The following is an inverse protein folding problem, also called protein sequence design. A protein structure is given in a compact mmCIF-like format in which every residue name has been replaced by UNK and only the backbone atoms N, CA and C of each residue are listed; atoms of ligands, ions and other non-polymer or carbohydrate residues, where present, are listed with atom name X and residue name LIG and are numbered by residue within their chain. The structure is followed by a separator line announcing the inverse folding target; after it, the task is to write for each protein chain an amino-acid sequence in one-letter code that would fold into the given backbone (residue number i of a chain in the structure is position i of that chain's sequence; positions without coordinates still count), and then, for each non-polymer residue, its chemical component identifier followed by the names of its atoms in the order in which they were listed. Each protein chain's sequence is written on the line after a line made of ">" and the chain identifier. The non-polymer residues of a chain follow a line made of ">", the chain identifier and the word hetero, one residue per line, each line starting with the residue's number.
data_IF_312923226349
#
_entry.id   IF_312923226349
#
_cell.length_a   1.000
_cell.length_b   1.000
_cell.length_c   1.000
_cell.angle_alpha   90.00
_cell.angle_beta   90.00
_cell.angle_gamma   90.00
#
_symmetry.space_group_name_H-M   'P 1'
#
loop_
_entity.id
_entity.type
_entity.pdbx_description
1 polymer ?
#
# COMPACT_ATOMS: atom_id res chain seq x y z
N UNK A 1 5.17 1.64 9.89
CA UNK A 1 4.03 0.69 10.57
C UNK A 1 4.03 0.78 11.89
N UNK A 2 2.99 0.95 12.90
CA UNK A 2 3.07 0.27 14.14
C UNK A 2 1.94 -0.31 14.58
N UNK A 3 2.31 -0.90 16.13
CA UNK A 3 1.08 -1.42 16.35
C UNK A 3 0.48 -0.72 17.49
N UNK A 4 -0.53 -0.95 18.15
CA UNK A 4 -1.22 -0.55 19.48
C UNK A 4 -0.18 -0.85 20.68
N UNK A 5 0.68 -0.69 20.67
CA UNK A 5 1.81 -0.70 21.80
C UNK A 5 2.13 0.49 21.50
N UNK A 6 2.67 1.62 20.66
CA UNK A 6 2.95 2.83 20.79
C UNK A 6 1.51 3.76 21.05
N UNK A 7 0.68 3.47 21.01
CA UNK A 7 -0.65 4.42 21.28
C UNK A 7 -0.38 5.08 22.48
N UNK A 8 0.37 4.80 23.26
CA UNK A 8 0.28 6.12 24.14
C UNK A 8 1.74 7.23 24.37
N UNK A 9 2.36 7.34 22.88
CA UNK A 9 3.17 7.75 22.40
C UNK A 9 2.48 9.19 21.44
N UNK A 10 1.67 8.81 21.39
CA UNK A 10 0.30 9.80 20.71
C UNK A 10 0.68 10.90 21.71
N UNK A 11 0.88 11.98 20.62
CA UNK A 11 0.66 13.28 21.45
C UNK A 11 -0.28 14.27 20.52
N UNK A 12 -1.69 14.40 21.36
CA UNK A 12 -2.68 15.51 20.77
C UNK A 12 -1.98 16.85 20.25
N UNK A 13 -1.23 17.39 20.41
CA UNK A 13 -0.63 18.69 20.38
C UNK A 13 0.32 18.56 19.19
N UNK A 14 0.69 17.66 18.27
CA UNK A 14 1.26 16.92 17.33
C UNK A 14 0.39 16.58 16.21
N UNK A 15 -0.59 16.98 16.35
CA UNK A 15 -1.72 16.62 15.19
C UNK A 15 -1.50 18.06 14.06
N UNK A 16 -1.82 17.49 12.98
CA UNK A 16 -1.59 18.52 11.71
C UNK A 16 -3.14 19.12 11.66
N UNK A 17 -3.23 20.28 11.06
CA UNK A 17 -4.31 21.17 10.81
C UNK A 17 -5.83 20.28 10.36
N UNK A 18 -6.10 18.85 9.17
CA UNK A 18 -6.85 18.30 9.05
C UNK A 18 -7.43 17.36 10.01
N UNK A 19 -5.99 16.82 10.74
CA UNK A 19 -6.60 15.52 11.97
C UNK A 19 -6.71 16.64 13.57
N UNK A 20 -6.46 17.83 13.32
CA UNK A 20 -6.90 18.53 14.85
C UNK A 20 -8.50 18.96 13.88
N UNK A 21 -8.89 19.22 13.05
CA UNK A 21 -10.35 19.59 12.88
C UNK A 21 -10.99 18.13 12.41
N UNK A 22 -11.55 17.22 12.70
CA UNK A 22 -11.16 15.83 12.70
C UNK A 22 -11.95 15.41 14.33
N UNK A 23 -10.41 15.97 15.23
CA UNK A 23 -10.77 15.78 16.99
C UNK A 23 -11.50 17.01 17.19
N UNK A 24 -11.46 18.22 16.41
CA UNK A 24 -12.68 19.17 16.95
C UNK A 24 -14.32 18.57 16.75
N UNK A 25 -14.48 18.09 16.29
CA UNK A 25 -15.89 17.54 15.46
C UNK A 25 -16.46 16.37 16.19
N UNK A 26 -15.09 15.53 16.60
CA UNK A 26 -15.35 14.44 17.04
C UNK A 26 -13.71 14.13 17.97
N UNK A 27 -14.56 14.45 19.51
CA UNK A 27 -12.87 14.83 20.35
C UNK A 27 -12.54 12.81 20.93
N UNK A 28 -13.94 12.02 20.93
CA UNK A 28 -13.28 10.79 21.24
C UNK A 28 -12.80 10.17 20.17
N UNK A 29 -12.05 10.79 19.16
CA UNK A 29 -11.20 9.99 18.76
C UNK A 29 -9.88 9.80 19.45
N UNK A 30 -9.51 11.06 20.59
CA UNK A 30 -8.37 10.56 21.09
C UNK A 30 -8.48 9.83 22.20
N UNK A 31 -10.07 9.27 22.04
CA UNK A 31 -9.57 8.15 23.55
C UNK A 31 -9.44 6.67 22.26
N UNK A 32 -9.49 6.86 20.99
CA UNK A 32 -9.58 5.01 20.05
C UNK A 32 -7.95 4.81 20.02
N UNK A 33 -7.60 3.65 20.71
CA UNK A 33 -6.45 3.36 20.15
C UNK A 33 -6.08 3.19 18.48
N UNK A 34 -6.73 3.01 17.88
CA UNK A 34 -6.41 2.74 16.33
C UNK A 34 -6.21 4.29 16.00
N UNK A 35 -6.97 5.35 16.51
CA UNK A 35 -6.16 6.67 16.11
C UNK A 35 -5.56 7.05 16.64
N UNK A 36 -4.69 7.14 17.92
CA UNK A 36 -4.09 7.00 18.70
C UNK A 36 -2.17 6.26 17.76
N UNK A 37 -2.72 4.74 17.37
CA UNK A 37 -1.17 4.43 16.74
C UNK A 37 -1.20 4.80 15.24
N UNK A 38 -2.07 5.01 14.73
CA UNK A 38 -1.61 5.39 13.15
C UNK A 38 -0.98 7.04 13.31
N UNK A 39 -1.59 8.18 14.46
CA UNK A 39 -1.43 9.26 14.25
C UNK A 39 0.28 9.68 14.92
N UNK A 40 0.33 8.68 16.14
CA UNK A 40 1.66 8.39 16.52
C UNK A 40 3.06 8.19 14.82
N UNK A 41 2.91 7.09 14.29
CA UNK A 41 3.15 6.81 13.17
C UNK A 41 3.28 8.12 12.20
N UNK A 42 1.94 8.80 12.18
CA UNK A 42 2.14 9.65 11.07
C UNK A 42 2.74 10.92 11.72
N UNK A 43 2.75 11.17 12.81
CA UNK A 43 4.06 12.00 13.70
C UNK A 43 5.30 11.98 13.48
N UNK A 44 5.83 10.65 13.82
CA UNK A 44 7.17 9.98 13.26
C UNK A 44 7.75 10.62 12.02
N UNK A 45 6.62 10.28 10.89
CA UNK A 45 7.25 10.61 9.18
C UNK A 45 6.81 12.07 9.11
N UNK A 46 6.64 13.44 10.17
CA UNK A 46 6.30 14.48 9.98
C UNK A 46 7.25 15.25 9.10
N UNK A 47 8.66 15.20 9.06
CA UNK A 47 9.03 15.91 8.16
C UNK A 47 9.62 15.56 6.73
N UNK A 48 9.10 14.37 6.57
CA UNK A 48 8.87 13.62 4.86
C UNK A 48 8.00 13.95 4.91
N UNK A 49 7.06 13.93 5.63
CA UNK A 49 5.65 14.58 4.75
C UNK A 49 5.21 15.86 4.63
N UNK A 50 5.96 16.72 5.44
CA UNK A 50 6.60 17.88 5.04
C UNK A 50 6.95 18.46 4.08
N UNK A 51 8.10 17.49 3.77
CA UNK A 51 8.91 17.95 2.73
C UNK A 51 8.07 17.37 0.99
N UNK A 52 6.72 17.71 1.05
CA UNK A 52 5.86 17.27 -0.22
C UNK A 52 5.91 15.82 -0.80
N UNK A 53 6.31 14.73 0.02
CA UNK A 53 6.25 13.31 -0.46
C UNK A 53 5.02 12.95 -0.75
N UNK A 54 4.83 12.10 -1.40
CA UNK A 54 3.64 11.14 -1.73
C UNK A 54 3.23 10.20 -0.69
N UNK A 55 2.06 10.17 0.08
CA UNK A 55 1.84 9.27 1.56
C UNK A 55 0.35 8.66 1.28
N UNK A 56 0.31 7.75 1.58
CA UNK A 56 -0.80 7.07 1.93
C UNK A 56 -0.67 5.70 3.02
N UNK A 57 -1.70 6.22 4.41
CA UNK A 57 -1.97 5.67 5.04
C UNK A 57 -3.41 4.54 5.19
N UNK A 58 -3.06 3.30 6.16
CA UNK A 58 -4.20 2.61 6.33
C UNK A 58 -4.14 2.33 7.45
N UNK A 59 -4.82 1.57 8.44
CA UNK A 59 -4.88 1.42 9.88
C UNK A 59 -6.19 0.44 10.04
N UNK A 60 -5.52 -0.80 10.81
CA UNK A 60 -7.00 -2.01 11.15
C UNK A 60 -6.65 -2.68 12.43
N UNK A 61 -7.60 -2.77 13.03
CA UNK A 61 -7.07 -3.52 14.41
C UNK A 61 -6.50 -3.42 15.34
N UNK A 62 -5.85 -2.23 15.74
CA UNK A 62 -4.61 -1.67 16.21
C UNK A 62 -3.52 -1.21 15.42
N UNK A 63 -3.39 -1.84 14.21
CA UNK A 63 -2.43 -1.17 13.41
C UNK A 63 -2.49 -0.47 12.83
N UNK A 64 -1.61 0.19 12.35
CA UNK A 64 -1.29 1.29 10.77
C UNK A 64 0.19 0.97 10.34
N UNK A 65 -0.21 1.49 9.02
CA UNK A 65 0.81 1.26 7.72
C UNK A 65 0.95 3.15 7.43
N UNK A 66 1.83 3.27 6.69
CA UNK A 66 2.21 4.81 6.65
C UNK A 66 3.18 4.37 5.32
N UNK A 67 2.80 4.59 4.01
CA UNK A 67 3.42 4.29 3.07
C UNK A 67 3.86 6.07 2.51
N UNK A 68 5.30 6.34 2.49
CA UNK A 68 5.89 7.38 1.92
C UNK A 68 6.96 7.04 0.63
N UNK A 69 6.84 7.94 -0.59
CA UNK A 69 7.13 8.02 -1.74
C UNK A 69 7.55 9.03 -2.25
N UNK A 70 8.95 9.17 -2.45
CA UNK A 70 10.25 9.62 -3.06
C UNK A 70 9.80 9.80 -4.48
N UNK A 71 9.35 10.89 -5.09
CA UNK A 71 9.50 10.66 -6.98
C UNK A 71 8.66 9.76 -7.79
N UNK A 72 7.21 9.40 -6.90
CA UNK A 72 6.29 8.57 -7.05
C UNK A 72 5.14 9.77 -7.66
N UNK A 73 4.12 9.59 -8.51
CA UNK A 73 3.36 10.84 -9.07
C UNK A 73 2.05 10.14 -8.45
N UNK A 74 1.79 8.66 -7.71
CA UNK A 74 0.71 8.39 -7.01
C UNK A 74 1.31 7.38 -6.24
N UNK A 75 0.45 6.92 -4.95
CA UNK A 75 0.96 5.97 -3.76
C UNK A 75 -0.51 5.67 -3.45
N UNK A 76 -0.69 4.32 -2.94
CA UNK A 76 -1.57 4.07 -2.13
C UNK A 76 -1.38 2.54 -1.16
N UNK A 77 -1.68 2.67 0.06
CA UNK A 77 -1.35 1.84 0.68
C UNK A 77 -2.64 1.15 1.71
N UNK A 78 -2.97 -0.31 1.65
CA UNK A 78 -4.03 -0.94 2.30
C UNK A 78 -3.84 -1.47 3.76
N UNK A 79 -3.81 -1.96 4.76
CA UNK A 79 -3.61 -2.71 5.81
C UNK A 79 -5.11 -3.40 6.00
N UNK A 80 -5.17 -4.61 6.69
CA UNK A 80 -5.92 -5.40 7.02
C UNK A 80 -5.97 -6.33 7.54
N UNK A 81 -6.99 -6.82 8.87
CA UNK A 81 -6.74 -7.56 9.49
C UNK A 81 -7.85 -8.64 9.47
N UNK A 82 -6.58 -9.93 8.83
CA UNK A 82 -7.82 -10.85 8.03
C UNK A 82 -8.29 -11.76 9.20
N UNK A 83 -9.67 -12.00 9.29
CA UNK A 83 -10.22 -12.88 9.71
C UNK A 83 -11.84 -13.89 8.87
N UNK A 84 -11.56 -14.89 9.53
CA UNK A 84 -12.83 -15.62 8.70
C UNK A 84 -14.35 -14.88 8.47
N UNK A 85 -14.58 -15.24 7.39
CA UNK A 85 -15.70 -14.52 6.96
C UNK A 85 -16.77 -14.84 5.65
N UNK A 86 -17.87 -14.94 5.77
CA UNK A 86 -18.51 -15.33 4.07
C UNK A 86 -17.96 -14.89 3.02
N UNK A 87 -16.77 -15.76 2.54
CA UNK A 87 -16.11 -14.91 1.31
C UNK A 87 -16.54 -14.47 -0.26
N UNK A 88 -17.10 -16.18 -0.24
CA UNK A 88 -17.70 -15.97 -1.38
C UNK A 88 -19.06 -15.30 -1.53
N UNK A 89 -20.05 -14.76 -0.37
CA UNK A 89 -20.53 -14.12 -0.60
C UNK A 89 -20.57 -12.45 -0.73
N UNK A 90 -19.11 -12.18 -0.39
CA UNK A 90 -18.91 -11.05 -0.13
C UNK A 90 -18.22 -10.68 -1.69
N UNK A 91 -17.76 -11.25 -2.28
CA UNK A 91 -17.10 -10.80 -3.43
C UNK A 91 -17.19 -10.22 -4.48
N UNK A 92 -18.82 -11.20 -5.08
CA UNK A 92 -19.58 -10.38 -5.86
C UNK A 92 -19.70 -8.81 -5.76
N UNK A 93 -19.78 -7.73 -4.29
CA UNK A 93 -19.91 -6.88 -3.89
C UNK A 93 -18.46 -5.80 -4.81
N UNK A 94 -17.40 -6.59 -5.01
CA UNK A 94 -16.27 -5.50 -5.20
C UNK A 94 -15.30 -6.27 -6.78
N UNK A 95 -15.45 -8.17 -6.38
CA UNK A 95 -14.71 -8.62 -7.64
C UNK A 95 -15.51 -8.72 -9.05
N UNK A 96 -14.40 -8.59 -9.82
CA UNK A 96 -14.49 -9.61 -11.06
C UNK A 96 -14.81 -10.96 -11.21
N UNK A 97 -15.41 -11.15 -12.02
CA UNK A 97 -15.41 -12.75 -12.69
C UNK A 97 -14.76 -13.91 -12.66
N UNK A 98 -13.49 -12.70 -13.66
CA UNK A 98 -11.68 -13.18 -13.27
C UNK A 98 -11.29 -13.18 -11.84
N UNK A 99 -11.22 -12.34 -11.07
CA UNK A 99 -10.68 -12.65 -9.67
C UNK A 99 -11.66 -13.17 -9.10
N UNK A 100 -12.93 -13.41 -9.23
CA UNK A 100 -13.62 -14.40 -8.02
C UNK A 100 -12.89 -16.22 -8.06
N UNK A 101 -12.90 -16.53 -10.22
CA UNK A 101 -12.15 -17.14 -10.61
C UNK A 101 -11.06 -17.40 -9.93
N UNK A 102 -9.95 -16.44 -9.91
CA UNK A 102 -8.95 -16.22 -9.09
C UNK A 102 -8.99 -17.23 -7.76
N UNK A 103 -9.68 -16.39 -7.13
CA UNK A 103 -9.83 -16.39 -5.79
C UNK A 103 -10.30 -18.11 -5.44
N UNK A 104 -11.41 -18.60 -6.18
CA UNK A 104 -11.38 -20.07 -6.08
C UNK A 104 -10.87 -21.38 -6.70
N UNK A 105 -9.52 -20.85 -7.26
CA UNK A 105 -8.46 -21.34 -7.55
C UNK A 105 -7.34 -21.49 -6.18
N UNK A 106 -7.58 -20.25 -5.02
CA UNK A 106 -6.11 -20.12 -4.02
C UNK A 106 -6.06 -21.46 -3.19
N UNK A 107 -5.77 -22.26 -2.33
CA UNK A 107 -5.43 -23.17 -1.46
C UNK A 107 -5.84 -22.22 -0.48
N UNK A 108 -5.70 -21.33 -0.08
CA UNK A 108 -5.73 -20.16 1.06
C UNK A 108 -6.53 -19.24 0.89
N UNK A 109 -8.09 -19.45 0.55
CA UNK A 109 -9.15 -18.65 -0.09
C UNK A 109 -9.11 -17.45 1.33
N UNK A 110 -8.92 -17.01 2.67
CA UNK A 110 -8.52 -16.11 3.38
C UNK A 110 -7.78 -15.42 2.97
N UNK A 111 -6.65 -15.46 2.64
CA UNK A 111 -5.46 -14.73 2.33
C UNK A 111 -5.75 -14.43 0.84
N UNK A 112 -5.92 -14.50 -0.36
CA UNK A 112 -6.34 -14.54 -0.97
C UNK A 112 -7.62 -13.11 -1.50
N UNK A 113 -8.52 -13.13 -0.24
CA UNK A 113 -9.47 -12.73 -0.31
C UNK A 113 -8.93 -11.25 0.18
N UNK A 114 -7.77 -11.38 1.13
CA UNK A 114 -8.03 -10.23 1.70
C UNK A 114 -6.22 -9.19 0.57
N UNK A 115 -5.72 -10.26 0.24
CA UNK A 115 -4.91 -9.93 -0.70
C UNK A 115 -5.59 -9.20 -1.76
N UNK A 116 -6.89 -9.62 -2.49
CA UNK A 116 -7.39 -8.88 -3.70
C UNK A 116 -8.38 -7.42 -3.44
N UNK A 117 -9.28 -7.51 -1.81
CA UNK A 117 -9.27 -5.98 -1.16
C UNK A 117 -8.23 -5.34 -1.05
N UNK A 118 -7.46 -5.68 -0.19
CA UNK A 118 -6.31 -4.46 -0.16
C UNK A 118 -5.56 -4.06 -1.30
N UNK A 119 -5.15 -4.57 -2.24
CA UNK A 119 -5.13 -4.17 -3.82
C UNK A 119 -5.60 -3.27 -3.91
N UNK A 120 -7.12 -3.73 -4.28
CA UNK A 120 -8.41 -2.90 -4.77
C UNK A 120 -8.23 -1.66 -3.88
N UNK A 121 -8.58 -1.42 -2.79
CA UNK A 121 -8.58 -0.32 -1.70
C UNK A 121 -7.16 0.56 -1.80
N UNK A 122 -6.11 -0.02 -2.19
CA UNK A 122 -4.81 0.30 -1.96
C UNK A 122 -4.79 1.08 -3.62
N UNK A 123 -5.28 0.67 -4.66
CA UNK A 123 -5.47 1.17 -5.37
C UNK A 123 -7.00 2.50 -5.92
N UNK A 124 -7.53 2.33 -4.86
CA UNK A 124 -8.71 3.25 -4.61
C UNK A 124 -8.53 4.27 -4.22
N UNK A 125 -7.55 4.30 -2.98
CA UNK A 125 -6.75 5.53 -2.13
C UNK A 125 -5.47 5.89 -3.13
N UNK A 126 -5.39 5.67 -3.88
CA UNK A 126 -4.05 6.24 -5.01
C UNK A 126 -4.80 6.90 -5.93
N UNK A 127 -5.84 6.96 -6.31
CA UNK A 127 -6.48 7.66 -7.03
C UNK A 127 -6.10 8.86 -6.60
N UNK A 128 -5.87 9.90 -7.74
CA UNK A 128 -6.00 11.60 -7.98
C UNK A 128 -7.07 12.00 -7.58
N UNK A 129 -7.37 13.05 -6.68
CA UNK A 129 -8.14 14.35 -6.56
C UNK A 129 -9.31 14.45 -7.93
N UNK A 130 -8.37 15.14 -8.36
CA UNK A 130 -8.85 15.51 -9.74
C UNK A 130 -8.91 14.93 -11.24
N UNK A 131 -8.96 13.36 -10.86
CA UNK A 131 -9.87 12.10 -12.01
C UNK A 131 -10.78 11.61 -12.02
N UNK A 132 -11.57 11.22 -12.72
CA UNK A 132 -13.00 10.75 -12.45
C UNK A 132 -13.15 9.08 -11.57
N UNK A 133 -13.40 9.10 -10.25
CA UNK A 133 -12.92 8.12 -9.57
C UNK A 133 -13.57 7.02 -10.00
N UNK A 134 -12.62 5.88 -9.90
CA UNK A 134 -13.21 4.14 -10.68
C UNK A 134 -13.37 3.68 -9.07
N UNK A 135 -14.61 2.81 -9.02
CA UNK A 135 -14.81 1.85 -8.40
C UNK A 135 -14.21 0.97 -8.31
N UNK A 136 -13.83 0.28 -6.83
CA UNK A 136 -13.56 -1.08 -6.59
C UNK A 136 -13.58 -1.96 -7.80
N UNK A 137 -15.07 -2.14 -8.63
CA UNK A 137 -14.79 -3.19 -9.93
C UNK A 137 -14.02 -2.94 -10.89
N UNK A 138 -13.72 -2.00 -11.22
CA UNK A 138 -12.54 -1.18 -12.12
C UNK A 138 -11.22 -1.53 -11.97
N UNK A 139 -10.69 -2.05 -10.73
CA UNK A 139 -9.06 -1.84 -10.44
C UNK A 139 -9.12 -3.36 -9.83
N UNK A 140 -7.91 -3.68 -9.55
CA UNK A 140 -7.51 -5.21 -8.74
C UNK A 140 -6.71 -5.72 -9.75
N UNK A 141 -6.84 -6.78 -9.90
CA UNK A 141 -6.12 -7.91 -10.71
C UNK A 141 -6.60 -7.86 -11.90
N UNK A 142 -6.15 -8.03 -13.18
CA UNK A 142 -6.26 -8.77 -14.41
C UNK A 142 -5.75 -9.88 -14.74
N UNK A 143 -6.46 -10.47 -15.90
CA UNK A 143 -5.56 -11.93 -16.71
C UNK A 143 -5.92 -11.53 -17.91
N UNK A 144 -5.13 -11.04 -19.27
CA UNK A 144 -5.36 -11.02 -20.83
C UNK A 144 -5.80 -12.51 -20.67
N UNK A 145 -7.21 -12.50 -21.47
CA UNK A 145 -7.95 -13.90 -21.49
C UNK A 145 -7.18 -14.84 -22.80
N UNK A 146 -6.73 -13.88 -23.76
CA UNK A 146 -6.11 -14.02 -25.00
C UNK A 146 -4.60 -14.77 -24.94
N UNK A 147 -3.71 -14.14 -23.79
CA UNK A 147 -2.55 -14.42 -23.79
C UNK A 147 -1.95 -15.63 -23.18
N UNK A 148 -2.92 -16.09 -21.79
CA UNK A 148 -2.60 -16.63 -20.55
C UNK A 148 -1.17 -16.18 -20.05
N UNK A 149 -1.24 -14.93 -20.12
CA UNK A 149 -0.50 -14.25 -19.07
C UNK A 149 -0.40 -13.93 -17.97
N UNK A 150 0.54 -13.85 -16.81
CA UNK A 150 0.61 -13.54 -15.22
C UNK A 150 -0.23 -12.78 -14.54
N UNK A 151 -1.18 -12.49 -13.93
CA UNK A 151 -1.56 -11.56 -13.18
C UNK A 151 -1.21 -10.34 -13.12
N UNK A 152 -1.65 -9.43 -13.65
CA UNK A 152 -1.19 -7.96 -13.22
C UNK A 152 -2.18 -6.69 -12.95
N UNK A 153 -1.73 -6.22 -12.21
CA UNK A 153 -2.37 -5.08 -11.34
C UNK A 153 -3.18 -4.57 -12.81
N UNK A 154 -4.50 -3.73 -12.24
CA UNK A 154 -5.44 -2.83 -13.31
C UNK A 154 -5.44 -1.54 -12.07
N UNK A 155 -4.67 -0.47 -12.46
CA UNK A 155 -5.26 0.45 -11.63
C UNK A 155 -6.35 1.28 -12.69
N UNK A 156 -6.54 2.96 -11.97
CA UNK A 156 -7.46 3.31 -12.54
C UNK A 156 -7.25 4.47 -14.13
N UNK A 157 -5.50 4.00 -14.54
CA UNK A 157 -5.62 4.34 -15.34
C UNK A 157 -4.69 3.99 -15.96
N UNK A 158 -3.65 4.07 -17.66
CA UNK A 158 -2.94 3.11 -18.11
C UNK A 158 -1.49 2.94 -17.66
N UNK A 159 -1.19 3.82 -16.78
CA UNK A 159 0.37 3.85 -16.64
C UNK A 159 0.86 2.25 -16.07
N UNK A 160 2.28 2.79 -16.05
CA UNK A 160 2.67 1.43 -15.16
C UNK A 160 2.21 1.61 -13.63
N UNK A 161 0.95 1.03 -13.10
CA UNK A 161 1.32 0.68 -11.66
C UNK A 161 1.98 -0.65 -11.46
N UNK A 162 2.80 -0.64 -10.38
CA UNK A 162 3.39 -1.48 -9.66
C UNK A 162 2.70 -1.35 -8.19
N UNK A 163 2.89 -2.77 -7.91
CA UNK A 163 2.57 -2.93 -6.21
C UNK A 163 3.35 -4.21 -5.36
N UNK A 164 3.13 -4.53 -4.27
CA UNK A 164 3.52 -4.99 -3.98
C UNK A 164 1.91 -5.78 -2.57
N UNK A 165 1.96 -6.78 -2.29
CA UNK A 165 1.15 -7.41 -0.86
C UNK A 165 1.98 -8.48 -0.56
N UNK A 166 1.70 -8.37 1.02
CA UNK A 166 2.41 -9.33 1.87
C UNK A 166 1.71 -9.66 3.04
N UNK A 167 1.70 -10.71 3.35
CA UNK A 167 1.51 -10.89 4.64
C UNK A 167 2.66 -10.34 5.84
N UNK A 168 2.02 -9.58 6.59
CA UNK A 168 2.96 -8.74 7.98
C UNK A 168 3.23 -9.79 9.17
N UNK A 169 1.88 -10.69 9.26
CA UNK A 169 1.67 -11.15 10.37
C UNK A 169 0.86 -12.61 9.64
N UNK A 170 0.46 -13.29 10.51
CA UNK A 170 -0.39 -14.58 10.11
C UNK A 170 -1.76 -13.70 9.81
N UNK A 171 -2.00 -12.89 10.23
CA UNK A 171 -3.54 -12.17 10.12
C UNK A 171 -3.29 -10.64 9.90
N UNK A 172 -2.44 -10.33 9.08
CA UNK A 172 -2.03 -9.37 8.51
C UNK A 172 -2.06 -9.06 7.65
N UNK A 173 -2.88 -8.73 6.64
CA UNK A 173 -2.67 -8.43 5.27
C UNK A 173 -2.30 -7.00 4.86
N UNK A 174 -1.44 -6.60 3.64
CA UNK A 174 -0.81 -5.22 2.88
C UNK A 174 -1.06 -5.29 1.61
N UNK A 175 -1.31 -4.03 1.40
CA UNK A 175 -1.09 -3.93 -0.24
C UNK A 175 -0.40 -2.44 -0.02
N UNK A 176 0.59 -2.12 -1.06
CA UNK A 176 1.08 -1.12 -1.27
C UNK A 176 0.86 -0.79 -3.04
N UNK A 177 0.85 0.39 -3.56
CA UNK A 177 0.96 0.30 -5.09
C UNK A 177 1.30 1.44 -5.22
N UNK A 178 2.19 1.79 -6.28
CA UNK A 178 2.22 3.00 -7.03
C UNK A 178 2.45 2.91 -8.32
N UNK A 179 2.59 4.49 -8.79
CA UNK A 179 3.21 4.57 -10.32
C UNK A 179 4.02 5.74 -10.33
N UNK A 180 5.00 5.91 -10.88
CA UNK A 180 6.39 6.34 -11.09
C UNK A 180 6.49 6.85 -12.66
N UNK A 181 6.52 8.15 -12.63
CA UNK A 181 6.83 8.50 -14.37
C UNK A 181 8.36 8.61 -14.92
N UNK A 182 9.04 8.71 -13.51
CA UNK A 182 10.61 8.76 -13.73
C UNK A 182 11.07 7.06 -14.04
N UNK A 183 10.96 7.06 -15.43
CA UNK A 183 11.88 6.12 -16.17
C UNK A 183 13.01 6.48 -15.94
N UNK A 184 13.78 6.00 -15.10
CA UNK A 184 15.38 5.77 -15.56
C UNK A 184 15.50 4.67 -16.24
N UNK A 185 16.36 5.26 -17.18
CA UNK A 185 17.06 4.90 -18.67
C UNK A 185 17.57 4.02 -17.97
N UNK A 186 18.17 2.44 -18.80
CA UNK A 186 19.13 1.56 -18.24
C UNK A 186 20.31 2.85 -18.98
N UNK A 187 21.56 2.98 -18.44
CA UNK A 187 22.85 3.57 -18.50
C UNK A 187 23.56 3.14 -20.18
N UNK A 188 23.76 4.26 -20.48
CA UNK A 188 24.52 3.80 -22.29
C UNK A 188 26.18 3.46 -21.37
N UNK A 189 26.17 2.54 -21.81
CA UNK A 189 27.67 1.64 -22.01
C UNK A 189 28.17 2.47 -22.99
N UNK A 190 29.33 3.10 -22.56
CA UNK A 190 30.19 3.49 -22.82
C UNK A 190 30.71 4.79 -22.20
N UNK A 191 31.50 4.95 -21.15
CA UNK A 191 32.96 5.50 -21.15
C UNK A 191 33.51 5.38 -19.72
N UNK A 192 34.33 4.61 -20.20
CA UNK A 192 36.31 4.59 -19.15
C UNK A 192 35.90 5.89 -17.98
N UNK A 193 36.36 4.66 -17.11
CA UNK A 193 37.20 5.38 -15.58
C UNK A 193 37.37 6.79 -15.62
N UNK A 194 36.72 7.22 -14.50
CA UNK A 194 37.46 8.43 -13.44
C UNK A 194 36.98 8.03 -11.79
N UNK A 195 38.17 7.41 -11.33
CA UNK A 195 37.86 7.48 -9.94
C UNK A 195 37.39 8.85 -8.93
N UNK A 196 36.30 9.12 -8.50
CA UNK A 196 36.38 9.34 -6.85
C UNK A 196 35.18 8.65 -6.38
N UNK A 197 35.75 8.04 -5.35
CA UNK A 197 34.45 7.18 -4.68
C UNK A 197 33.50 8.24 -3.17
N UNK A 198 31.98 8.47 -4.24
CA UNK A 198 31.22 8.11 -2.94
C UNK A 198 30.60 7.25 -3.47
N UNK A 199 29.80 6.12 -3.00
CA UNK A 199 28.63 5.62 -3.36
C UNK A 199 27.49 5.69 -3.29
N UNK A 200 27.20 6.10 -4.95
CA UNK A 200 25.70 6.36 -5.11
C UNK A 200 24.69 5.36 -5.02
N UNK A 201 23.83 5.48 -4.44
CA UNK A 201 22.52 4.54 -3.73
C UNK A 201 22.10 3.81 -5.51
N UNK A 202 22.26 2.58 -5.80
CA UNK A 202 21.74 2.02 -6.59
C UNK A 202 20.19 2.36 -7.31
N UNK A 203 20.47 2.47 -8.33
CA UNK A 203 18.84 2.61 -9.15
C UNK A 203 18.09 1.82 -9.57
N UNK A 204 16.59 1.76 -8.26
CA UNK A 204 15.60 1.53 -8.40
C UNK A 204 14.32 1.37 -7.18
N UNK A 205 13.19 1.39 -7.74
CA UNK A 205 12.20 2.07 -6.61
C UNK A 205 12.41 1.03 -5.44
N UNK A 206 13.37 1.27 -4.53
CA UNK A 206 13.83 0.95 -2.86
C UNK A 206 12.31 0.89 -1.87
N UNK A 207 11.85 -0.72 -1.49
CA UNK A 207 11.31 -0.98 -0.70
C UNK A 207 11.68 -0.90 0.55
N UNK A 208 11.27 0.43 1.53
CA UNK A 208 11.95 -0.29 3.21
C UNK A 208 10.65 -0.25 4.55
N UNK A 209 10.71 -1.25 5.01
CA UNK A 209 9.78 -1.73 6.14
C UNK A 209 10.22 -1.23 7.41
N UNK A 210 10.20 0.03 7.76
CA UNK A 210 9.82 0.50 9.42
C UNK A 210 9.06 -0.04 9.75
N UNK A 211 9.34 -0.33 11.36
CA UNK A 211 8.23 -1.11 12.24
C UNK A 211 8.64 -0.71 13.66
N UNK A 212 7.53 -0.27 14.14
CA UNK A 212 7.40 0.17 15.46
C UNK A 212 6.40 -0.42 16.58
N UNK A 213 6.76 -1.05 17.32
CA UNK A 213 6.43 -2.11 18.39
C UNK A 213 6.65 -2.73 17.89
N UNK A 214 6.14 -4.77 18.77
CA UNK A 214 6.07 -5.83 17.92
C UNK A 214 5.78 -6.66 17.17
N UNK A 215 6.39 -6.64 15.78
CA UNK A 215 6.00 -7.39 14.79
C UNK A 215 6.63 -8.55 14.39
N UNK A 216 6.05 -9.30 13.82
CA UNK A 216 6.87 -10.60 13.03
C UNK A 216 8.36 -10.25 12.50
N UNK A 217 9.58 -10.87 12.46
CA UNK A 217 10.60 -10.41 12.21
C UNK A 217 10.66 -10.58 10.42
N UNK A 218 10.17 -11.13 9.69
CA UNK A 218 9.92 -11.30 8.42
C UNK A 218 8.68 -11.15 7.72
N UNK A 219 8.32 -10.61 7.11
CA UNK A 219 6.75 -10.58 5.84
C UNK A 219 6.83 -11.99 5.43
N UNK A 220 5.61 -13.02 5.31
CA UNK A 220 5.64 -13.97 4.44
C UNK A 220 4.46 -13.60 2.92
N UNK A 221 4.93 -15.05 1.99
CA UNK A 221 3.72 -14.49 1.02
C UNK A 221 4.32 -13.49 0.21
N UNK A 222 5.07 -12.56 0.22
CA UNK A 222 5.61 -11.79 -0.41
C UNK A 222 5.27 -11.81 -1.66
N UNK A 223 4.39 -11.01 -2.86
CA UNK A 223 4.28 -11.00 -4.05
C UNK A 223 4.19 -9.93 -4.36
N UNK A 224 4.86 -9.68 -6.20
CA UNK A 224 5.22 -8.33 -7.00
C UNK A 224 3.85 -8.19 -7.57
N UNK A 225 3.68 -6.91 -7.80
CA UNK A 225 2.74 -7.10 -9.20
C UNK A 225 3.58 -5.82 -10.36
N UNK A 226 2.39 -5.83 -11.68
CA UNK A 226 2.84 -4.44 -12.63
C UNK A 226 2.00 -4.69 -13.30
N UNK A 227 1.35 -3.71 -13.81
CA UNK A 227 0.57 -3.35 -14.91
C UNK A 227 1.04 -4.15 -16.40
N UNK A 228 2.62 -3.69 -16.34
CA UNK A 228 3.50 -3.90 -17.63
C UNK A 228 3.51 -5.37 -17.86
N UNK A 229 3.82 -6.12 -19.66
CA UNK A 229 3.78 -7.60 -19.50
C UNK A 229 5.12 -8.36 -19.41
N UNK A 230 6.48 -7.67 -18.97
CA UNK A 230 7.48 -8.06 -19.10
C UNK A 230 8.33 -7.50 -17.61
N UNK A 231 7.39 -7.37 -16.42
CA UNK A 231 7.99 -6.93 -15.24
C UNK A 231 8.69 -7.80 -14.48
#
# INVERSE_FOLDING_TARGET
>A
MADVSCQHHYLSTALDAADRERCRRNPRLHERADWRTSRFLKQQAAAELASGTRWSMSHSAGHAALAIGWEVDALGVDLEHARPRPFADLLPAFARPEEEAWWQQSPDPCQAFYRLWTLKEALFKAQSADAEPKGLMALGLRRPVATGQAWRLQGPDERDWRGISAMLSPDRMLACVWVSSVERAPFPTDSVLDETSHTSPTVGTTLRWVRHGNWPPEASGVMHFSSHPDA
#
